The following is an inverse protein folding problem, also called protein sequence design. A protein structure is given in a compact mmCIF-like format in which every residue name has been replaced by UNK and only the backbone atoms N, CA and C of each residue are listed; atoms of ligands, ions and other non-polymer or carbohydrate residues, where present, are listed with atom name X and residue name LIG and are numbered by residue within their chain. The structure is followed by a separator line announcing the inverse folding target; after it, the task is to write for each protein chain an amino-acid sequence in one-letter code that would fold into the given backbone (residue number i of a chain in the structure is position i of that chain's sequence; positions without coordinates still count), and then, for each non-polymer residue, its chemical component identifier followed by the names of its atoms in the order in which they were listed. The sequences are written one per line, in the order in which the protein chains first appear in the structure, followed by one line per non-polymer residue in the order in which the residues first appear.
data_IF_938789656494
#
_entry.id   IF_938789656494
#
_cell.length_a   1.000
_cell.length_b   1.000
_cell.length_c   1.000
_cell.angle_alpha   90.00
_cell.angle_beta   90.00
_cell.angle_gamma   90.00
#
_symmetry.space_group_name_H-M   'P 1'
#
loop_
_entity.id
_entity.type
_entity.pdbx_description
1 polymer ?
#
# COMPACT_ATOMS: atom_id res chain seq x y z
N UNK A 1 -13.47 21.71 -4.11
CA UNK A 1 -11.75 20.83 -3.40
C UNK A 1 -10.98 20.55 -4.01
N UNK A 2 -9.75 21.02 -4.13
CA UNK A 2 -8.84 21.09 -5.02
C UNK A 2 -7.96 19.56 -4.67
N UNK A 3 -7.44 19.42 -5.69
CA UNK A 3 -7.29 17.75 -5.76
C UNK A 3 -5.65 17.96 -5.53
N UNK A 4 -5.02 17.01 -4.59
CA UNK A 4 -3.68 17.12 -4.27
C UNK A 4 -2.87 16.49 -5.03
N UNK A 5 -3.03 15.76 -6.04
CA UNK A 5 -2.17 15.08 -7.03
C UNK A 5 -1.28 16.31 -7.50
N UNK A 6 -1.46 17.33 -7.65
CA UNK A 6 -1.15 18.16 -8.67
C UNK A 6 -0.21 19.07 -8.32
N UNK A 7 0.04 19.01 -6.55
CA UNK A 7 1.06 19.53 -6.39
C UNK A 7 1.89 19.09 -5.43
N UNK A 8 3.04 19.06 -6.12
CA UNK A 8 4.28 17.97 -5.25
C UNK A 8 4.65 18.82 -4.37
N UNK A 9 4.38 18.20 -3.02
CA UNK A 9 5.44 19.17 -1.78
C UNK A 9 6.95 18.61 -1.21
N UNK A 10 7.42 18.50 -2.31
CA UNK A 10 8.94 17.96 -2.28
C UNK A 10 8.71 16.40 -0.98
N UNK A 11 7.76 15.77 -1.10
CA UNK A 11 7.75 14.79 -0.49
C UNK A 11 8.66 13.54 -0.93
N UNK A 12 9.68 12.89 0.21
CA UNK A 12 10.16 11.56 -0.36
C UNK A 12 9.41 10.65 -0.82
N UNK A 13 7.94 10.55 -0.12
CA UNK A 13 7.12 9.88 -0.68
C UNK A 13 5.73 10.03 -0.04
N UNK A 14 4.43 9.83 -1.17
CA UNK A 14 3.35 9.66 -0.76
C UNK A 14 2.36 8.49 -0.81
N UNK A 15 1.36 9.06 0.07
CA UNK A 15 1.06 7.87 0.88
C UNK A 15 -0.28 8.21 0.72
N UNK A 16 -1.37 7.15 -0.47
CA UNK A 16 -2.74 7.18 -0.21
C UNK A 16 -3.42 6.05 0.77
N UNK A 17 -4.46 6.64 1.32
CA UNK A 17 -5.86 6.55 2.61
C UNK A 17 -6.79 6.39 2.01
N UNK A 18 -7.55 5.25 1.56
CA UNK A 18 -8.85 5.11 1.18
C UNK A 18 -9.47 4.62 1.99
N UNK A 19 -10.81 4.30 2.52
CA UNK A 19 -11.41 3.69 3.49
C UNK A 19 -12.40 2.71 2.46
N UNK A 20 -12.56 1.21 3.31
CA UNK A 20 -13.34 0.45 2.42
C UNK A 20 -15.43 1.22 2.56
N UNK A 21 -15.50 2.20 3.29
CA UNK A 21 -16.93 2.91 3.28
C UNK A 21 -16.73 4.16 2.35
N UNK A 22 -16.11 4.17 1.27
CA UNK A 22 -15.84 5.35 0.24
C UNK A 22 -16.14 4.47 -0.77
N UNK A 23 -16.36 2.88 -0.95
CA UNK A 23 -16.84 2.25 -1.84
C UNK A 23 -15.34 1.73 -2.48
N UNK A 24 -15.66 0.86 -3.44
CA UNK A 24 -14.76 -0.07 -4.35
C UNK A 24 -14.31 0.51 -5.34
N UNK A 25 -15.16 1.82 -6.41
CA UNK A 25 -15.18 2.49 -7.85
C UNK A 25 -14.18 3.56 -7.14
N UNK A 26 -13.81 3.73 -5.80
CA UNK A 26 -12.83 5.23 -5.36
C UNK A 26 -11.63 5.19 -6.67
N UNK A 27 -11.16 3.88 -6.71
CA UNK A 27 -9.92 3.71 -7.64
C UNK A 27 -10.36 3.93 -9.08
N UNK A 28 -11.67 3.86 -9.63
CA UNK A 28 -11.56 3.95 -11.28
C UNK A 28 -12.25 5.74 -10.96
N UNK A 29 -12.99 6.07 -9.83
CA UNK A 29 -13.28 7.42 -10.00
C UNK A 29 -12.62 8.53 -9.78
N UNK A 30 -10.81 7.96 -9.39
CA UNK A 30 -10.00 8.94 -9.07
C UNK A 30 -8.59 8.75 -9.50
N UNK A 31 -8.34 7.98 -10.67
CA UNK A 31 -7.21 7.07 -11.36
C UNK A 31 -5.84 8.00 -10.89
N UNK A 32 -5.84 9.89 -11.49
CA UNK A 32 -4.66 10.76 -10.96
C UNK A 32 -4.13 10.70 -9.92
N UNK A 33 -4.81 10.29 -8.52
CA UNK A 33 -4.71 10.21 -7.11
C UNK A 33 -3.69 9.04 -6.98
N UNK A 34 -4.55 8.08 -7.61
CA UNK A 34 -3.49 6.39 -7.48
C UNK A 34 -2.44 6.49 -8.60
N UNK A 35 -2.21 7.28 -9.35
CA UNK A 35 -0.68 7.56 -10.13
C UNK A 35 0.38 8.16 -9.17
N UNK A 36 -0.29 9.56 -8.87
CA UNK A 36 0.60 10.46 -8.04
C UNK A 36 0.87 9.98 -6.79
N UNK A 37 0.53 8.99 -6.18
CA UNK A 37 1.11 8.28 -4.76
C UNK A 37 1.80 7.10 -5.37
N UNK A 38 2.98 6.91 -4.27
CA UNK A 38 3.91 5.57 -4.28
C UNK A 38 3.21 4.34 -3.62
N UNK A 39 2.01 4.50 -2.47
CA UNK A 39 1.85 3.42 -1.59
C UNK A 39 0.33 3.78 -1.76
N UNK A 40 -0.62 2.43 -1.72
CA UNK A 40 -2.01 2.85 -1.34
C UNK A 40 -1.98 1.51 -0.06
N UNK A 41 -3.21 2.33 0.83
CA UNK A 41 -4.03 1.66 1.83
C UNK A 41 -4.94 1.51 1.81
N UNK A 42 -5.55 0.51 1.87
CA UNK A 42 -6.76 0.38 2.19
C UNK A 42 -7.55 0.30 3.67
N UNK A 43 -7.90 0.88 4.38
CA UNK A 43 -8.30 0.98 5.78
C UNK A 43 -9.77 0.63 5.87
N UNK A 44 -10.03 0.00 7.07
CA UNK A 44 -11.33 -0.20 7.93
C UNK A 44 -11.97 -1.82 6.92
N UNK A 45 -10.65 -2.55 6.75
CA UNK A 45 -11.32 -3.84 5.64
C UNK A 45 -12.05 -4.55 6.73
N UNK A 46 -12.13 -4.50 7.99
CA UNK A 46 -13.48 -5.48 8.95
C UNK A 46 -14.85 -4.92 8.69
N UNK A 47 -14.85 -3.69 7.90
CA UNK A 47 -16.55 -3.20 7.34
C UNK A 47 -16.86 -3.51 6.05
N UNK A 48 -15.57 -4.25 5.27
CA UNK A 48 -15.85 -4.37 4.01
C UNK A 48 -17.29 -4.98 3.33
N UNK A 49 -17.27 -6.29 3.57
CA UNK A 49 -18.41 -6.91 3.75
C UNK A 49 -19.79 -6.20 3.76
N UNK A 50 -19.87 -5.37 5.29
CA UNK A 50 -20.92 -4.44 5.67
C UNK A 50 -21.43 -3.51 4.79
N UNK A 51 -20.28 -2.85 4.43
CA UNK A 51 -20.69 -2.29 3.32
C UNK A 51 -20.70 -2.30 1.71
N UNK A 52 -20.86 -3.56 1.83
CA UNK A 52 -20.58 -3.93 -0.14
C UNK A 52 -19.48 -4.22 -1.00
N UNK A 53 -18.32 -3.42 -0.04
CA UNK A 53 -16.99 -3.41 -0.58
C UNK A 53 -16.05 -4.07 -1.08
N UNK A 54 -16.00 -4.91 -2.32
CA UNK A 54 -14.75 -5.72 -2.77
C UNK A 54 -13.25 -4.82 -2.55
N UNK A 55 -12.37 -5.67 -2.09
CA UNK A 55 -11.18 -4.77 -1.90
C UNK A 55 -10.43 -5.44 -2.96
N UNK A 56 -10.58 -7.15 -3.28
CA UNK A 56 -10.12 -7.41 -4.09
C UNK A 56 -10.57 -6.89 -5.41
N UNK A 57 -11.38 -6.39 -5.67
CA UNK A 57 -11.40 -5.56 -7.18
C UNK A 57 -10.85 -4.38 -6.84
N UNK A 58 -11.21 -3.59 -5.90
CA UNK A 58 -10.09 -2.46 -5.52
C UNK A 58 -8.66 -2.47 -6.25
N UNK A 59 -8.16 -3.64 -5.67
CA UNK A 59 -6.88 -4.32 -5.88
C UNK A 59 -6.35 -4.36 -7.48
N UNK A 60 -7.07 -4.58 -8.05
CA UNK A 60 -7.33 -4.95 -9.64
C UNK A 60 -7.48 -3.88 -10.31
N UNK A 61 -8.26 -2.94 -10.13
CA UNK A 61 -8.51 -1.54 -10.46
C UNK A 61 -6.66 -0.71 -10.25
N UNK A 62 -6.45 -0.87 -8.95
CA UNK A 62 -5.03 -0.82 -8.91
C UNK A 62 -4.28 -1.04 -9.76
N UNK A 63 -3.97 -2.34 -9.61
CA UNK A 63 -3.13 -2.63 -10.54
C UNK A 63 -3.44 -2.31 -12.56
N UNK A 64 -4.30 -2.38 -12.59
CA UNK A 64 -4.58 -1.71 -13.84
C UNK A 64 -4.32 -0.45 -14.20
N UNK A 65 -4.32 0.85 -13.18
CA UNK A 65 -4.20 2.09 -13.03
C UNK A 65 -2.66 2.46 -12.85
N UNK A 66 -2.26 2.01 -11.73
CA UNK A 66 -0.92 2.24 -11.07
C UNK A 66 -0.42 0.38 -10.84
N UNK A 67 0.60 -0.36 -12.06
CA UNK A 67 0.71 -1.29 -11.89
C UNK A 67 1.68 -1.75 -10.75
N UNK A 68 2.32 -0.81 -10.33
CA UNK A 68 4.03 -1.25 -10.05
C UNK A 68 3.51 -0.61 -8.20
N UNK A 69 2.53 0.05 -7.95
CA UNK A 69 1.79 0.57 -6.86
C UNK A 69 1.95 -0.19 -5.73
N UNK A 70 1.95 -0.66 -4.50
CA UNK A 70 1.68 -1.65 -3.69
C UNK A 70 0.66 -1.25 -2.76
N UNK A 71 -0.27 -2.04 -2.96
CA UNK A 71 -1.58 -2.22 -1.76
C UNK A 71 -1.43 -2.53 -0.86
N UNK A 72 -2.06 -1.88 0.74
CA UNK A 72 -2.23 -2.63 1.92
C UNK A 72 -3.28 -2.35 2.72
N UNK A 73 -3.85 -3.57 3.41
CA UNK A 73 -4.73 -3.16 4.02
C UNK A 73 -4.86 -3.17 5.27
N UNK A 74 -5.41 -2.59 5.95
CA UNK A 74 -5.32 -2.23 7.73
C UNK A 74 -6.61 -1.88 7.91
N UNK A 75 -6.42 -1.94 9.54
CA UNK A 75 -7.70 -1.68 10.31
C UNK A 75 -7.58 -1.20 11.47
N UNK A 76 -7.57 0.40 11.40
CA UNK A 76 -7.27 1.74 12.53
C UNK A 76 -7.57 1.10 13.71
N UNK A 77 -8.72 0.14 13.90
CA UNK A 77 -9.53 0.15 14.86
C UNK A 77 -8.57 -0.76 16.15
N UNK A 78 -8.33 -1.98 15.53
CA UNK A 78 -7.39 -2.82 16.44
C UNK A 78 -6.05 -2.95 16.11
N UNK A 79 -5.51 -2.13 15.33
CA UNK A 79 -3.63 -2.51 14.50
C UNK A 79 -3.65 -3.05 13.75
N UNK A 80 -5.10 -4.15 13.61
CA UNK A 80 -4.87 -5.07 12.86
C UNK A 80 -4.23 -4.85 10.90
N UNK A 81 -2.61 -5.38 11.02
CA UNK A 81 -2.45 -5.31 9.82
C UNK A 81 -3.02 -6.78 9.44
N UNK A 82 -3.94 -6.79 8.09
CA UNK A 82 -4.16 -8.25 7.62
C UNK A 82 -3.45 -7.89 6.06
N UNK A 83 -2.07 -8.35 6.22
CA UNK A 83 -1.00 -8.67 5.45
C UNK A 83 -1.49 -9.59 4.29
N UNK A 84 -1.88 -9.15 3.60
CA UNK A 84 -2.18 -9.27 1.62
C UNK A 84 -1.26 -8.91 0.56
N UNK A 85 0.05 -8.41 1.10
CA UNK A 85 0.80 -8.05 0.14
C UNK A 85 0.83 -8.78 -0.88
N UNK A 86 0.50 -8.98 -2.01
CA UNK A 86 1.16 -9.56 -3.05
C UNK A 86 2.32 -8.85 -3.66
N UNK A 87 3.04 -9.94 -3.86
CA UNK A 87 4.71 -9.64 -4.33
C UNK A 87 4.58 -9.50 -5.91
N UNK A 88 4.93 -8.81 -6.59
CA UNK A 88 4.69 -8.30 -8.25
C UNK A 88 5.75 -7.18 -8.65
N UNK A 89 7.14 -7.95 -8.21
CA UNK A 89 8.78 -7.49 -8.58
C UNK A 89 10.01 -8.40 -7.99
N UNK A 90 10.66 -9.43 -8.66
CA UNK A 90 11.88 -10.17 -8.23
C UNK A 90 12.91 -9.46 -7.50
N UNK A 91 12.76 -7.87 -7.74
CA UNK A 91 14.18 -6.82 -7.55
C UNK A 91 14.16 -5.92 -6.35
N UNK A 92 12.48 -5.49 -5.59
CA UNK A 92 13.25 -4.80 -4.59
C UNK A 92 12.90 -5.10 -3.15
N UNK A 93 13.70 -5.10 -1.96
CA UNK A 93 13.84 -5.37 -0.60
C UNK A 93 12.64 -4.49 -0.09
N UNK A 94 11.60 -5.38 0.16
CA UNK A 94 10.89 -6.06 1.54
C UNK A 94 10.60 -4.88 2.50
N UNK A 95 9.25 -3.96 2.23
CA UNK A 95 8.84 -3.30 2.95
C UNK A 95 8.07 -4.10 4.02
N UNK A 96 8.32 -4.68 4.75
CA UNK A 96 7.11 -4.96 5.90
C UNK A 96 7.04 -4.21 6.93
N UNK A 97 5.83 -3.89 6.85
CA UNK A 97 5.54 -2.50 8.03
C UNK A 97 5.32 -4.25 9.29
N UNK A 98 5.86 -4.77 9.68
CA UNK A 98 5.45 -6.16 10.74
C UNK A 98 5.34 -4.94 11.84
N UNK A 99 3.82 -5.52 12.93
CA UNK A 99 3.79 -4.99 14.23
C UNK A 99 4.57 -5.17 15.05
N UNK A 100 4.69 -4.35 15.88
CA UNK A 100 5.57 -4.16 17.48
C UNK A 100 5.79 -5.29 18.16
N UNK A 101 6.68 -5.97 17.46
CA UNK A 101 7.35 -6.75 19.02
C UNK A 101 7.56 -7.83 18.93
N UNK A 102 7.38 -8.50 17.54
CA UNK A 102 8.05 -10.11 17.45
C UNK A 102 8.35 -10.58 15.77
N UNK A 103 9.43 -10.02 15.50
CA UNK A 103 9.96 -10.77 14.30
C UNK A 103 10.21 -11.96 14.18
N UNK A 104 8.90 -12.66 13.46
CA UNK A 104 9.87 -14.07 13.12
C UNK A 104 10.48 -13.82 12.09
N UNK A 105 11.37 -14.59 11.88
CA UNK A 105 12.45 -14.27 10.30
C UNK A 105 12.09 -16.05 9.94
N UNK A 106 11.63 -15.13 9.07
CA UNK A 106 11.11 -16.02 7.62
C UNK A 106 12.55 -17.08 7.34
N UNK A 107 11.32 -18.26 7.62
CA UNK A 107 12.63 -19.41 7.50
C UNK A 107 13.37 -19.72 6.05
N UNK A 108 14.22 -19.01 6.11
CA UNK A 108 14.91 -19.21 4.84
C UNK A 108 16.12 -17.76 4.73
N UNK A 109 16.49 -17.25 5.93
CA UNK A 109 17.77 -15.90 5.60
C UNK A 109 18.71 -16.56 5.93
N UNK A 110 19.56 -16.81 5.17
CA UNK A 110 21.68 -17.42 5.32
C UNK A 110 21.77 -16.71 5.94
N UNK A 111 22.74 -16.39 7.03
CA UNK A 111 23.93 -15.87 7.95
C UNK A 111 24.60 -14.73 7.09
N UNK A 112 24.52 -13.52 7.32
CA UNK A 112 25.12 -12.38 6.85
C UNK A 112 25.22 -11.58 6.01
N UNK A 113 25.23 -10.14 6.91
CA UNK A 113 24.85 -8.70 6.23
C UNK A 113 23.71 -7.88 7.06
N UNK A 114 24.03 -6.83 7.39
CA UNK A 114 23.44 -6.11 8.13
C UNK A 114 22.31 -5.12 7.11
N UNK A 115 20.62 -5.41 7.08
CA UNK A 115 19.63 -4.86 6.44
C UNK A 115 19.99 -3.15 6.85
N UNK A 116 20.98 -2.41 6.41
CA UNK A 116 20.33 -1.21 6.24
C UNK A 116 19.64 -0.91 4.64
N UNK A 117 17.85 -0.25 5.45
CA UNK A 117 17.14 0.28 4.17
C UNK A 117 17.90 1.16 3.98
N UNK A 118 18.47 0.74 2.20
CA UNK A 118 18.66 2.31 1.22
C UNK A 118 17.55 1.82 0.50
N UNK A 119 16.69 3.60 0.31
CA UNK A 119 15.79 3.58 -0.87
C UNK A 119 16.75 4.14 -1.91
N UNK A 120 16.44 3.09 -3.26
CA UNK A 120 17.33 3.49 -4.52
C UNK A 120 17.43 4.76 -4.95
N UNK A 121 18.26 5.81 -5.14
CA UNK A 121 18.45 6.79 -5.84
C UNK A 121 17.72 7.26 -6.55
N UNK A 122 17.04 8.12 -6.88
CA UNK A 122 15.92 8.75 -8.61
C UNK A 122 16.94 9.27 -9.43
N UNK A 123 16.74 8.75 -10.53
CA UNK A 123 17.02 9.10 -11.97
C UNK A 123 16.54 10.49 -11.82
N UNK A 124 17.26 11.73 -11.81
CA UNK A 124 16.81 12.98 -12.12
C UNK A 124 16.96 13.00 -13.52
#
# INVERSE_FOLDING_TARGET
MVCPADFPLGAQARVLVVSTTEGDDVVRKHPLLFQACDVAVVNKADIADAVGADIDQMRDDVAEIAPEMPVFETNARDGGESTRSQRTSPRDSTLILTDHGRARPCLGARRGGRPGCRIPPVRL
#
